data_IF_505935697934
#
_entry.id   IF_505935697934
#
_cell.length_a   1.000
_cell.length_b   1.000
_cell.length_c   1.000
_cell.angle_alpha   90.00
_cell.angle_beta   90.00
_cell.angle_gamma   90.00
#
_symmetry.space_group_name_H-M   'P 1'
#
loop_
_entity.id
_entity.type
_entity.pdbx_description
1 polymer ?
#
# COMPACT_ATOMS: atom_id res chain seq x y z
N UNK A 1 6.89 -4.39 5.43
CA UNK A 1 5.95 -3.14 4.96
C UNK A 1 5.11 -2.84 5.14
N UNK A 2 4.23 -1.97 3.89
CA UNK A 2 2.78 -1.79 4.22
C UNK A 2 1.82 -2.51 4.47
N UNK A 3 2.12 -4.32 3.56
CA UNK A 3 1.30 -4.88 3.40
C UNK A 3 1.17 -5.64 4.79
N UNK A 4 2.36 -5.83 5.28
CA UNK A 4 2.59 -6.46 6.38
C UNK A 4 1.79 -5.77 8.17
N UNK A 5 2.03 -4.03 7.85
CA UNK A 5 1.27 -3.51 8.86
C UNK A 5 -0.34 -3.39 8.83
N UNK A 6 -1.02 -3.63 7.34
CA UNK A 6 -2.12 -3.65 7.05
C UNK A 6 -2.53 -5.05 8.07
N UNK A 7 -1.98 -5.97 7.74
CA UNK A 7 -2.29 -7.60 7.55
C UNK A 7 -2.51 -7.80 9.88
N UNK A 8 -1.50 -6.90 10.22
CA UNK A 8 -1.32 -7.37 11.31
C UNK A 8 -2.19 -6.13 12.33
N UNK A 9 -2.20 -5.56 11.70
CA UNK A 9 -3.62 -4.30 12.52
C UNK A 9 -5.07 -5.04 12.18
N UNK A 10 -5.18 -5.93 11.30
CA UNK A 10 -6.20 -6.49 10.69
C UNK A 10 -6.88 -7.25 11.73
N UNK A 11 -5.60 -8.66 11.74
CA UNK A 11 -5.42 -9.36 12.89
C UNK A 11 -5.90 -9.57 14.00
N UNK A 12 -5.09 -7.80 14.85
CA UNK A 12 -5.66 -7.26 15.96
C UNK A 12 -6.54 -6.68 16.42
N UNK A 13 -7.78 -6.59 15.08
CA UNK A 13 -9.13 -6.03 15.48
C UNK A 13 -10.11 -7.34 15.09
N UNK A 14 -9.48 -8.86 14.84
CA UNK A 14 -10.27 -10.23 14.98
C UNK A 14 -10.43 -10.52 13.36
N UNK A 15 -9.94 -10.17 12.48
CA UNK A 15 -10.03 -10.30 10.91
C UNK A 15 -9.30 -11.67 10.50
N UNK A 16 -10.17 -11.94 9.43
CA UNK A 16 -9.07 -13.20 9.03
C UNK A 16 -8.33 -12.66 7.74
N UNK A 17 -7.34 -12.86 7.25
CA UNK A 17 -6.18 -12.10 6.52
C UNK A 17 -5.38 -13.76 5.75
N UNK A 18 -5.49 -13.18 4.38
CA UNK A 18 -5.14 -13.88 3.37
C UNK A 18 -3.71 -13.11 2.96
N UNK A 19 -2.88 -13.31 3.25
CA UNK A 19 -1.28 -12.22 2.71
C UNK A 19 -0.69 -12.66 2.37
N UNK A 20 -0.42 -11.88 1.12
CA UNK A 20 0.24 -12.34 -0.48
C UNK A 20 1.36 -11.67 -0.58
N UNK A 21 2.23 -12.10 -1.53
CA UNK A 21 3.76 -11.71 -1.67
C UNK A 21 3.93 -12.82 -2.97
N UNK A 22 5.75 -12.22 -3.83
CA UNK A 22 5.76 -12.97 -4.85
C UNK A 22 6.26 -13.74 -4.43
N UNK A 23 7.16 -14.55 -3.24
CA UNK A 23 8.23 -15.23 -3.14
C UNK A 23 6.94 -16.08 -2.27
N UNK A 24 7.46 -17.36 -2.05
CA UNK A 24 6.93 -18.41 -0.78
C UNK A 24 7.77 -18.05 0.78
N UNK A 25 9.13 -18.16 0.34
CA UNK A 25 9.99 -17.75 1.05
C UNK A 25 9.33 -16.56 2.47
N UNK A 26 9.19 -14.94 1.50
CA UNK A 26 8.57 -14.31 1.81
C UNK A 26 7.15 -13.81 2.42
N UNK A 27 6.13 -14.86 1.99
CA UNK A 27 4.96 -15.17 2.56
C UNK A 27 4.51 -16.09 3.64
N UNK A 28 5.71 -17.02 3.61
CA UNK A 28 5.98 -17.86 5.12
C UNK A 28 6.70 -16.92 6.11
N UNK A 29 8.04 -16.51 5.92
CA UNK A 29 8.25 -15.72 6.71
C UNK A 29 7.39 -14.39 7.27
N UNK A 30 6.37 -13.71 6.25
CA UNK A 30 5.54 -13.34 6.71
C UNK A 30 4.34 -13.51 7.52
N UNK A 31 4.24 -14.74 7.55
CA UNK A 31 2.99 -15.14 8.26
C UNK A 31 3.73 -16.02 9.48
N UNK A 32 4.78 -16.44 9.26
CA UNK A 32 5.42 -16.96 11.04
C UNK A 32 5.54 -16.20 11.77
N UNK A 33 5.86 -14.63 11.41
CA UNK A 33 6.16 -13.56 12.29
C UNK A 33 4.84 -12.53 12.71
N UNK A 34 3.97 -12.65 11.77
CA UNK A 34 2.55 -12.41 12.13
C UNK A 34 1.88 -13.47 13.20
N UNK A 35 1.85 -14.66 13.30
CA UNK A 35 1.65 -15.39 13.99
C UNK A 35 2.25 -15.96 15.40
N UNK A 36 3.36 -15.40 15.59
CA UNK A 36 4.46 -14.76 16.61
C UNK A 36 4.07 -13.56 17.54
N UNK A 37 4.07 -12.46 16.37
CA UNK A 37 3.62 -11.07 17.36
C UNK A 37 1.98 -11.52 18.03
N UNK A 38 0.52 -12.50 17.35
CA UNK A 38 -0.31 -12.54 17.73
C UNK A 38 -0.85 -13.97 17.96
N UNK A 39 -0.17 -14.05 18.89
CA UNK A 39 -0.84 -15.99 18.67
C UNK A 39 -2.21 -16.41 18.71
N UNK A 40 -2.74 -15.51 18.74
CA UNK A 40 -4.56 -15.89 19.06
C UNK A 40 -4.88 -15.48 17.36
N UNK A 41 -3.88 -15.67 16.71
CA UNK A 41 -4.06 -14.85 15.01
C UNK A 41 -4.07 -16.19 14.19
N UNK A 42 -3.20 -17.47 14.53
CA UNK A 42 -2.27 -18.02 14.24
C UNK A 42 -3.70 -18.97 13.09
N UNK A 43 -4.58 -19.02 13.40
CA UNK A 43 -6.03 -19.99 12.47
C UNK A 43 -6.50 -18.95 11.43
N UNK A 44 -6.36 -17.86 12.02
CA UNK A 44 -6.83 -16.08 11.06
C UNK A 44 -5.74 -15.66 9.95
N UNK A 45 -4.81 -16.54 10.01
CA UNK A 45 -3.63 -15.90 8.94
C UNK A 45 -3.05 -16.50 8.49
N UNK A 46 -3.14 -16.64 6.34
CA UNK A 46 -2.67 -17.57 5.80
C UNK A 46 -1.94 -16.92 4.56
N UNK A 47 -0.98 -17.71 4.07
CA UNK A 47 -0.28 -16.73 2.65
C UNK A 47 -0.27 -17.42 2.05
N UNK A 48 -0.42 -16.87 0.49
CA UNK A 48 -0.37 -17.12 -0.69
C UNK A 48 0.25 -16.44 -1.81
N UNK A 49 1.21 -17.03 -2.31
CA UNK A 49 2.26 -16.36 -3.39
C UNK A 49 1.31 -15.69 -4.51
N UNK A 50 1.55 -14.81 -4.81
CA UNK A 50 1.03 -14.38 -5.88
C UNK A 50 1.75 -12.84 -6.87
N UNK A 51 1.35 -13.37 -8.16
CA UNK A 51 2.16 -12.44 -9.30
C UNK A 51 1.45 -11.37 -9.77
N UNK A 52 1.06 -10.55 -9.30
CA UNK A 52 0.08 -9.54 -9.51
C UNK A 52 -0.60 -9.04 -10.67
N UNK A 53 0.85 -8.83 -11.66
CA UNK A 53 0.43 -8.69 -12.89
C UNK A 53 0.06 -9.87 -13.61
N UNK A 54 -0.26 -11.24 -12.83
CA UNK A 54 -1.03 -12.24 -14.16
C UNK A 54 -1.77 -12.41 -13.12
N UNK A 55 -3.61 -12.40 -13.95
CA UNK A 55 -4.41 -12.13 -13.92
C UNK A 55 -5.32 -13.84 -13.05
N UNK A 56 -4.36 -14.84 -13.68
CA UNK A 56 -4.64 -16.26 -13.17
C UNK A 56 -4.14 -16.05 -11.56
N UNK A 57 -3.50 -15.78 -11.55
CA UNK A 57 -2.67 -15.75 -10.16
C UNK A 57 -3.19 -14.70 -9.24
N UNK A 58 -4.00 -13.68 -9.76
CA UNK A 58 -4.91 -13.01 -8.85
C UNK A 58 -5.92 -13.53 -8.10
N UNK A 59 -6.21 -14.21 -9.66
CA UNK A 59 -7.57 -15.08 -9.46
C UNK A 59 -7.27 -16.25 -8.31
N UNK A 60 -6.67 -16.88 -8.18
CA UNK A 60 -5.70 -18.26 -7.34
C UNK A 60 -6.11 -17.48 -6.25
N UNK A 61 -5.84 -16.28 -5.88
CA UNK A 61 -5.98 -15.65 -4.67
C UNK A 61 -7.20 -15.48 -4.08
N UNK A 62 -7.84 -15.02 -4.72
CA UNK A 62 -8.97 -15.11 -4.71
C UNK A 62 -10.21 -16.35 -4.04
N UNK A 63 -9.56 -17.56 -5.26
CA UNK A 63 -10.36 -18.77 -4.94
C UNK A 63 -9.71 -19.31 -3.40
N UNK A 64 -8.65 -19.27 -3.18
CA UNK A 64 -7.77 -19.80 -2.00
C UNK A 64 -8.62 -18.91 -0.50
N UNK A 65 -8.48 -17.77 -0.73
CA UNK A 65 -9.51 -16.90 0.03
C UNK A 65 -10.89 -17.12 0.55
N UNK A 66 -11.34 -17.86 -0.19
CA UNK A 66 -12.62 -18.13 -0.29
C UNK A 66 -12.92 -19.71 0.37
N UNK A 67 -11.99 -20.32 -0.07
CA UNK A 67 -12.19 -21.87 0.09
C UNK A 67 -11.04 -22.05 1.65
N UNK A 68 -10.64 -20.81 2.01
CA UNK A 68 -10.07 -21.31 3.51
C UNK A 68 -10.94 -20.42 4.54
N UNK A 69 -11.94 -19.31 4.26
CA UNK A 69 -11.91 -18.28 5.10
C UNK A 69 -14.11 -18.09 4.65
N UNK A 70 -14.28 -18.92 3.59
CA UNK A 70 -15.58 -18.90 3.19
C UNK A 70 -15.99 -17.63 2.46
N UNK A 71 -15.78 -16.42 2.80
CA UNK A 71 -16.06 -15.19 1.76
C UNK A 71 -14.89 -14.23 2.37
N UNK A 72 -14.79 -12.77 1.02
CA UNK A 72 -13.64 -11.97 0.93
C UNK A 72 -14.58 -11.11 1.63
N UNK A 73 -14.49 -9.86 2.43
CA UNK A 73 -15.05 -8.38 2.64
C UNK A 73 -14.77 -7.67 2.32
N UNK A 74 -13.09 -7.80 2.44
CA UNK A 74 -12.33 -6.20 1.98
C UNK A 74 -10.91 -6.70 1.16
N UNK A 75 -10.84 -6.11 -0.02
CA UNK A 75 -9.81 -6.53 -0.83
C UNK A 75 -8.93 -5.19 -0.86
N UNK A 76 -7.82 -5.24 -0.47
CA UNK A 76 -6.28 -4.13 -0.82
C UNK A 76 -5.19 -4.49 -1.39
N UNK A 77 -5.65 -3.76 -2.45
CA UNK A 77 -4.69 -3.65 -3.49
C UNK A 77 -3.53 -3.03 -2.87
N UNK A 78 -2.72 -3.37 -2.20
CA UNK A 78 -1.14 -2.74 -1.85
C UNK A 78 -0.03 -2.72 -2.72
N UNK A 79 -0.53 -3.97 -3.22
CA UNK A 79 1.32 -4.51 -4.07
C UNK A 79 1.49 -3.64 -4.98
N UNK A 80 2.79 -3.08 -5.20
CA UNK A 80 3.55 -2.19 -5.99
C UNK A 80 5.00 -2.08 -6.22
N UNK A 81 5.58 -1.90 -7.16
CA UNK A 81 6.63 -1.64 -7.01
C UNK A 81 7.28 0.16 -7.49
N UNK A 82 8.28 0.59 -6.98
CA UNK A 82 8.63 1.84 -6.79
C UNK A 82 10.40 1.73 -7.50
N UNK A 83 10.74 2.55 -8.12
CA UNK A 83 11.55 3.13 -8.22
C UNK A 83 11.85 4.66 -8.41
N UNK A 84 12.63 4.97 -7.38
CA UNK A 84 12.50 6.74 -7.16
C UNK A 84 13.92 6.93 -6.85
N UNK A 85 14.20 7.91 -6.70
CA UNK A 85 15.06 9.04 -6.66
C UNK A 85 16.44 9.02 -7.77
N UNK A 86 15.70 8.79 -8.55
CA UNK A 86 16.42 9.23 -10.15
C UNK A 86 16.05 9.33 -11.28
N UNK A 87 17.07 10.46 -12.12
CA UNK A 87 16.16 10.77 -13.67
C UNK A 87 15.35 9.60 -14.10
N UNK A 88 14.80 10.45 -15.07
CA UNK A 88 14.18 9.06 -15.97
C UNK A 88 14.92 8.17 -16.83
N UNK A 89 16.24 9.06 -17.70
CA UNK A 89 17.10 8.66 -18.37
C UNK A 89 18.17 7.57 -17.93
N UNK A 90 17.89 7.53 -16.32
CA UNK A 90 18.80 6.74 -15.45
C UNK A 90 17.98 5.15 -14.91
N UNK A 91 16.67 5.50 -15.54
CA UNK A 91 15.85 4.46 -14.90
C UNK A 91 15.71 3.84 -16.41
N UNK A 92 16.27 2.14 -16.20
CA UNK A 92 16.17 1.40 -17.41
C UNK A 92 14.25 0.87 -17.92
N UNK A 93 14.45 0.11 -18.86
CA UNK A 93 13.81 -0.36 -20.02
C UNK A 93 12.46 -1.42 -19.15
N UNK A 94 13.64 -2.52 -18.13
CA UNK A 94 13.04 -3.23 -17.39
C UNK A 94 12.30 -2.61 -16.04
N UNK A 95 12.91 -1.71 -15.30
CA UNK A 95 12.41 -1.17 -14.46
C UNK A 95 11.02 -0.53 -14.42
N UNK A 96 11.02 0.06 -15.63
CA UNK A 96 9.98 0.90 -15.95
C UNK A 96 8.67 0.00 -16.61
N UNK A 97 8.42 -1.06 -17.06
CA UNK A 97 8.08 -2.43 -17.66
C UNK A 97 7.05 -2.90 -15.99
N UNK A 98 8.35 -3.50 -15.19
CA UNK A 98 7.63 -3.70 -13.79
C UNK A 98 7.17 -2.56 -12.85
N UNK A 99 7.35 -1.21 -13.29
CA UNK A 99 6.39 -0.45 -12.26
C UNK A 99 5.19 -0.29 -13.34
N UNK A 100 4.99 -0.35 -14.57
CA UNK A 100 3.88 -0.32 -15.20
C UNK A 100 2.85 -1.54 -14.82
N UNK A 101 3.84 -2.36 -14.77
CA UNK A 101 3.04 -3.91 -15.49
C UNK A 101 2.59 -4.28 -13.67
N UNK A 102 3.49 -4.20 -12.60
CA UNK A 102 2.62 -4.72 -11.38
C UNK A 102 1.97 -3.00 -10.27
N UNK A 103 1.88 -1.70 -10.51
CA UNK A 103 1.43 -0.64 -10.37
C UNK A 103 0.22 -0.78 -11.53
N UNK A 104 0.31 -0.65 -12.71
CA UNK A 104 -1.14 -0.48 -13.95
C UNK A 104 -1.93 -1.81 -13.72
N UNK A 105 -1.54 -2.54 -14.38
CA UNK A 105 -2.22 -4.20 -14.49
C UNK A 105 -2.30 -4.70 -13.55
N UNK A 106 -1.71 -4.55 -12.92
CA UNK A 106 -1.77 -5.55 -11.62
C UNK A 106 -2.53 -4.76 -10.80
N UNK A 107 -3.27 -3.66 -10.33
CA UNK A 107 -4.13 -2.91 -10.11
C UNK A 107 -5.22 -2.67 -10.61
N UNK A 108 -5.51 -3.40 -11.86
CA UNK A 108 -6.55 -3.79 -13.00
C UNK A 108 -6.76 -4.96 -12.35
N UNK A 109 -6.13 -5.58 -12.71
CA UNK A 109 -6.31 -7.37 -12.37
C UNK A 109 -6.82 -7.79 -10.92
N UNK A 110 -6.33 -6.79 -10.07
CA UNK A 110 -6.92 -7.05 -8.50
C UNK A 110 -8.29 -6.41 -8.64
N UNK A 111 -8.90 -6.04 -9.06
CA UNK A 111 -9.55 -4.67 -9.36
C UNK A 111 -11.01 -6.05 -9.70
N UNK A 112 -10.34 -6.47 -10.93
CA UNK A 112 -11.23 -6.98 -11.69
C UNK A 112 -11.50 -8.53 -11.17
N UNK A 113 -10.58 -9.05 -10.41
CA UNK A 113 -10.76 -10.22 -9.49
C UNK A 113 -12.20 -9.93 -8.32
N UNK A 114 -11.70 -8.58 -7.82
CA UNK A 114 -12.58 -8.74 -6.99
C UNK A 114 -13.74 -8.11 -6.96
N UNK A 115 -13.75 -7.62 -7.99
CA UNK A 115 -15.65 -6.91 -8.31
C UNK A 115 -16.25 -8.39 -8.40
N UNK A 116 -15.73 -8.88 -9.23
CA UNK A 116 -16.42 -10.14 -9.80
C UNK A 116 -16.67 -11.25 -8.59
N UNK A 117 -15.38 -10.79 -7.83
CA UNK A 117 -15.73 -11.99 -6.94
C UNK A 117 -16.94 -11.58 -5.53
N UNK A 118 -16.90 -10.27 -5.04
CA UNK A 118 -17.81 -9.66 -4.60
C UNK A 118 -19.16 -10.00 -4.72
N UNK A 119 -19.65 -9.64 -6.56
CA UNK A 119 -20.68 -10.28 -7.31
C UNK A 119 -21.26 -11.84 -7.00
N UNK A 120 -20.11 -12.49 -7.42
CA UNK A 120 -20.69 -13.78 -6.68
C UNK A 120 -20.94 -14.32 -5.54
N UNK A 121 -20.30 -13.39 -4.43
CA UNK A 121 -20.91 -13.64 -3.12
C UNK A 121 -22.14 -12.60 -2.45
N UNK A 122 -22.56 -12.26 -3.62
CA UNK A 122 -24.07 -11.55 -3.49
C UNK A 122 -24.01 -10.46 -1.90
N UNK A 123 -22.38 -9.76 -1.72
CA UNK A 123 -22.13 -9.12 -0.46
C UNK A 123 -21.46 -7.93 -0.70
N UNK A 124 -22.09 -7.42 0.29
CA UNK A 124 -21.30 -5.53 0.35
C UNK A 124 -19.61 -5.82 0.33
N UNK A 125 -19.13 -5.81 -0.65
CA UNK A 125 -17.72 -5.79 -0.79
C UNK A 125 -17.11 -4.33 -0.85
N UNK A 126 -15.44 -4.67 0.12
CA UNK A 126 -15.07 -2.82 0.16
C UNK A 126 -13.37 -3.40 -1.04
N UNK A 127 -12.91 -2.24 -1.84
CA UNK A 127 -12.26 -2.58 -2.56
C UNK A 127 -11.39 -1.14 -2.45
N UNK A 128 -9.95 -1.20 -2.24
CA UNK A 128 -9.49 -0.32 -1.88
C UNK A 128 -7.82 -0.56 -2.70
N UNK A 129 -7.78 0.71 -3.57
CA UNK A 129 -6.45 0.90 -4.36
C UNK A 129 -5.37 1.50 -3.55
N UNK A 130 -4.32 1.63 -3.70
CA UNK A 130 -2.92 1.79 -2.93
C UNK A 130 -2.78 3.25 -3.85
N UNK A 131 -3.01 4.25 -3.33
CA UNK A 131 -1.80 5.57 -4.73
C UNK A 131 -0.60 5.53 -3.59
N UNK A 132 -0.01 6.58 -4.32
CA UNK A 132 1.39 6.98 -3.83
C UNK A 132 2.23 7.75 -5.09
N UNK A 133 3.57 9.02 -4.72
CA UNK A 133 3.97 9.53 -5.18
C UNK A 133 3.36 10.53 -5.96
N UNK A 134 2.40 10.82 -5.50
CA UNK A 134 1.58 12.44 -5.51
C UNK A 134 0.38 11.97 -6.56
N UNK A 135 0.10 10.67 -6.87
CA UNK A 135 -0.75 10.17 -7.71
C UNK A 135 -2.15 10.81 -7.62
N UNK A 136 -2.22 10.89 -5.85
CA UNK A 136 -3.85 11.20 -5.42
C UNK A 136 -3.72 13.12 -5.72
N UNK A 137 -2.97 13.63 -6.01
CA UNK A 137 -2.83 15.29 -5.47
C UNK A 137 -2.78 15.38 -6.97
N UNK A 138 -1.42 14.84 -7.88
CA UNK A 138 -1.55 15.70 -8.68
C UNK A 138 0.07 16.35 -9.00
N UNK A 139 0.59 16.19 -7.98
CA UNK A 139 1.82 16.84 -7.12
C UNK A 139 3.22 16.25 -8.43
N UNK A 140 4.00 16.89 -9.06
CA UNK A 140 4.58 16.55 -9.90
C UNK A 140 6.07 16.24 -8.55
N UNK A 141 6.75 15.04 -8.42
CA UNK A 141 7.84 14.75 -7.67
C UNK A 141 8.76 14.98 -8.56
N UNK A 142 10.22 15.30 -8.93
CA UNK A 142 11.30 15.08 -10.03
C UNK A 142 12.04 13.82 -9.12
N UNK A 143 12.22 13.44 -9.94
CA UNK A 143 13.16 11.26 -9.56
C UNK A 143 12.14 10.90 -9.80
N UNK A 144 10.77 10.87 -9.54
CA UNK A 144 9.58 10.11 -9.64
C UNK A 144 8.53 10.11 -10.74
N UNK A 145 9.46 10.14 -11.92
CA UNK A 145 8.64 10.35 -12.75
C UNK A 145 7.88 8.97 -13.92
N UNK A 146 7.94 7.79 -13.45
CA UNK A 146 7.71 6.57 -13.87
C UNK A 146 6.41 6.23 -12.70
N UNK A 147 6.90 6.03 -11.81
CA UNK A 147 6.43 5.92 -10.70
C UNK A 147 5.14 6.54 -10.57
N UNK A 148 5.37 8.03 -10.26
CA UNK A 148 4.03 9.14 -10.03
C UNK A 148 3.23 8.43 -11.18
N UNK A 149 3.79 8.59 -12.33
CA UNK A 149 3.00 8.55 -13.53
C UNK A 149 1.88 7.08 -13.31
N UNK A 150 2.84 5.76 -12.85
CA UNK A 150 1.31 4.93 -12.62
C UNK A 150 0.62 4.78 -11.35
N UNK A 151 1.12 5.31 -10.65
CA UNK A 151 0.27 5.64 -9.42
C UNK A 151 -0.61 6.48 -10.09
N UNK A 152 -0.77 7.73 -10.88
CA UNK A 152 -1.83 8.53 -11.32
C UNK A 152 -2.38 7.67 -12.00
N UNK A 153 -2.17 7.01 -12.73
CA UNK A 153 -2.96 6.06 -13.79
C UNK A 153 -3.70 5.40 -12.85
N UNK A 154 -3.14 4.64 -11.96
CA UNK A 154 -4.34 3.76 -11.25
C UNK A 154 -5.16 5.12 -10.70
N UNK A 155 -4.87 6.46 -9.81
CA UNK A 155 -5.88 7.09 -9.28
C UNK A 155 -7.35 7.29 -10.55
N UNK A 156 -6.52 7.30 -11.52
CA UNK A 156 -7.57 7.80 -12.63
C UNK A 156 -8.63 6.32 -12.72
N UNK A 157 -8.13 5.96 -13.13
CA UNK A 157 -8.94 3.75 -13.38
C UNK A 157 -9.89 4.27 -11.80
N UNK A 158 -8.93 4.65 -10.63
CA UNK A 158 -10.16 4.25 -9.60
C UNK A 158 -11.26 4.97 -9.65
N UNK A 159 -10.81 6.58 -10.05
CA UNK A 159 -12.12 7.33 -10.18
C UNK A 159 -13.02 7.12 -11.68
N UNK A 160 -12.74 6.30 -12.70
CA UNK A 160 -13.23 5.92 -13.42
C UNK A 160 -14.28 4.75 -12.94
N UNK A 161 -13.69 3.75 -12.71
CA UNK A 161 -14.49 2.82 -11.99
C UNK A 161 -15.41 2.95 -10.66
N UNK A 162 -15.31 4.37 -9.91
CA UNK A 162 -16.45 4.54 -8.94
C UNK A 162 -17.17 4.58 -9.93
N UNK A 163 -17.05 5.61 -11.10
CA UNK A 163 -18.43 5.84 -11.65
C UNK A 163 -19.16 4.93 -12.63
N UNK A 164 -18.14 3.70 -13.17
CA UNK A 164 -18.81 2.29 -13.67
C UNK A 164 -19.80 1.80 -12.60
N UNK A 165 -19.30 1.63 -11.36
CA UNK A 165 -20.10 0.94 -10.30
C UNK A 165 -20.99 1.11 -9.81
N UNK A 166 -21.19 2.38 -9.52
CA UNK A 166 -22.60 3.69 -9.54
C UNK A 166 -23.70 3.56 -10.44
N UNK A 167 -23.27 3.44 -11.76
CA UNK A 167 -24.18 3.26 -12.93
C UNK A 167 -24.58 1.74 -12.93
N UNK A 168 -23.80 0.57 -12.43
CA UNK A 168 -24.34 -1.00 -12.35
C UNK A 168 -25.09 -0.81 -10.88
N UNK A 169 -25.10 0.14 -10.42
CA UNK A 169 -26.22 -0.09 -8.89
C UNK A 169 -25.10 -1.18 -7.71
N UNK A 170 -24.19 -1.29 -8.14
CA UNK A 170 -23.50 -2.08 -7.40
C UNK A 170 -23.50 -1.69 -6.00
N UNK A 171 -23.37 -2.76 -4.62
CA UNK A 171 -23.10 -2.32 -3.37
C UNK A 171 -22.11 -2.35 -3.07
N UNK A 172 -20.58 -2.65 -3.98
CA UNK A 172 -19.29 -2.47 -3.89
C UNK A 172 -18.23 -1.33 -3.60
N UNK A 173 -17.95 -0.97 -2.65
CA UNK A 173 -17.70 0.22 -1.63
C UNK A 173 -15.76 0.52 -2.60
N UNK A 174 -16.04 1.16 -3.28
CA UNK A 174 -14.43 1.61 -3.59
C UNK A 174 -13.99 2.75 -3.71
N UNK A 175 -12.89 2.46 -2.87
CA UNK A 175 -11.80 3.55 -2.13
C UNK A 175 -10.34 4.10 -2.76
N UNK A 176 -9.50 4.60 -2.15
CA UNK A 176 -8.64 5.14 -2.53
C UNK A 176 -7.91 4.81 -1.17
N UNK A 177 -6.43 4.46 -0.81
CA UNK A 177 -5.32 4.67 0.29
C UNK A 177 -4.28 5.51 -0.33
N UNK A 178 -3.75 6.90 0.42
CA UNK A 178 -2.69 7.02 0.26
C UNK A 178 -2.38 7.32 1.84
N UNK A 179 -0.78 6.43 1.93
CA UNK A 179 -0.51 5.99 3.25
C UNK A 179 0.45 6.90 3.19
N UNK A 180 0.46 7.98 2.44
CA UNK A 180 1.84 8.72 2.79
C UNK A 180 3.81 7.93 2.80
N UNK A 181 4.89 8.77 2.90
CA UNK A 181 5.74 8.02 3.12
C UNK A 181 6.28 7.55 4.13
N UNK A 182 6.21 5.76 3.98
CA UNK A 182 6.26 5.38 5.09
C UNK A 182 7.68 4.59 5.22
N UNK A 183 8.79 5.07 6.30
CA UNK A 183 9.79 4.13 6.74
C UNK A 183 9.71 2.21 6.39
N UNK A 184 9.86 2.10 5.05
CA UNK A 184 10.45 0.70 4.76
C UNK A 184 11.51 0.32 4.59
N UNK A 185 12.21 -1.44 4.74
CA UNK A 185 13.17 -1.41 3.91
C UNK A 185 12.87 -1.57 2.35
N UNK A 186 12.56 -1.37 2.06
CA UNK A 186 12.40 -1.03 0.53
C UNK A 186 12.47 0.49 0.24
N UNK A 187 11.84 1.41 1.70
CA UNK A 187 12.18 2.73 1.15
C UNK A 187 13.94 3.17 1.39
N UNK A 188 14.45 2.65 2.30
CA UNK A 188 15.73 2.42 2.63
C UNK A 188 16.90 1.87 1.69
N UNK A 189 16.47 1.07 1.01
CA UNK A 189 17.24 0.17 -0.82
C UNK A 189 17.09 1.57 -1.43
N UNK A 190 16.11 2.20 -1.59
CA UNK A 190 16.00 3.47 -2.46
C UNK A 190 16.60 4.52 -2.15
N UNK A 191 17.00 4.84 -1.24
CA UNK A 191 17.80 6.03 -0.28
C UNK A 191 19.00 5.79 -0.35
N UNK A 192 19.56 4.72 -0.38
CA UNK A 192 21.16 3.94 -0.91
C UNK A 192 21.58 4.35 -2.17
N UNK A 193 20.43 4.51 -3.34
CA UNK A 193 20.72 4.48 -4.52
C UNK A 193 20.65 6.32 -4.68
N UNK A 194 20.23 7.19 -3.51
CA UNK A 194 20.10 8.35 -4.10
C UNK A 194 21.31 8.99 -3.91
N UNK A 195 22.38 9.75 -5.07
CA UNK A 195 23.15 10.34 -5.37
C UNK A 195 23.42 10.88 -4.00
N UNK A 196 25.35 11.08 -3.47
CA UNK A 196 25.56 11.51 -2.55
C UNK A 196 25.19 12.75 -2.35
N UNK A 197 25.31 13.94 -3.23
CA UNK A 197 25.03 15.24 -3.82
C UNK A 197 23.42 15.78 -2.98
N UNK A 198 22.81 14.80 -3.71
CA UNK A 198 21.32 15.03 -3.08
C UNK A 198 20.78 14.04 -1.78
N UNK A 199 21.63 13.62 -1.39
CA UNK A 199 21.36 12.35 -0.03
C UNK A 199 20.86 13.53 1.29
N UNK A 200 21.36 14.29 1.57
CA UNK A 200 20.87 15.37 2.61
C UNK A 200 20.01 16.03 2.66
N UNK A 201 19.24 16.52 1.44
CA UNK A 201 18.05 17.03 1.00
C UNK A 201 16.92 15.95 0.82
N UNK A 202 17.40 14.81 0.88
CA UNK A 202 16.21 13.79 0.42
C UNK A 202 16.03 13.23 1.53
N UNK A 203 16.65 13.19 2.53
CA UNK A 203 16.74 13.39 4.20
C UNK A 203 16.09 14.36 4.61
N UNK A 204 16.24 15.48 4.90
CA UNK A 204 15.54 16.38 4.94
C UNK A 204 14.05 16.85 4.70
N UNK A 205 13.59 15.69 3.56
CA UNK A 205 12.75 16.07 2.50
C UNK A 205 11.78 14.30 3.50
N UNK A 206 12.43 13.72 3.89
CA UNK A 206 12.19 12.67 4.64
C UNK A 206 11.69 12.56 5.36
N UNK A 207 12.75 13.32 6.60
CA UNK A 207 12.63 13.62 8.06
C UNK A 207 10.38 14.59 7.75
N UNK A 208 10.16 15.46 6.72
CA UNK A 208 9.28 16.39 7.17
C UNK A 208 7.89 15.38 6.29
N UNK A 209 8.01 14.58 5.45
CA UNK A 209 6.89 13.95 5.21
C UNK A 209 6.51 12.30 5.60
N UNK A 210 8.02 11.49 5.85
CA UNK A 210 8.39 9.96 6.67
C UNK A 210 7.53 10.09 7.45
N UNK A 211 6.78 8.72 7.85
CA UNK A 211 6.45 7.78 8.91
C UNK A 211 6.43 6.74 9.19
N UNK A 212 6.46 6.04 10.33
CA UNK A 212 6.32 4.58 10.62
C UNK A 212 5.00 3.74 10.21
N UNK A 213 5.39 2.61 9.44
CA UNK A 213 4.28 1.58 9.45
C UNK A 213 3.05 1.36 10.70
N UNK A 214 3.99 1.44 12.06
CA UNK A 214 3.45 1.08 13.11
C UNK A 214 2.60 2.10 13.69
N UNK A 215 2.88 3.47 12.73
CA UNK A 215 1.66 4.84 12.99
C UNK A 215 0.89 4.98 12.37
N UNK A 216 0.98 4.62 11.01
CA UNK A 216 0.48 4.83 9.75
C UNK A 216 -1.11 3.91 9.64
N UNK A 217 -0.48 2.30 9.62
CA UNK A 217 -1.32 1.25 9.38
C UNK A 217 -2.12 0.72 10.40
N UNK A 218 -2.07 1.21 11.54
CA UNK A 218 -3.47 1.14 12.84
C UNK A 218 -4.68 2.17 12.37
N UNK A 219 -4.11 3.55 12.32
CA UNK A 219 -5.18 4.79 11.66
C UNK A 219 -6.10 4.29 10.61
N UNK A 220 -5.35 3.84 9.23
CA UNK A 220 -5.81 3.40 7.95
C UNK A 220 -6.77 2.44 8.11
N UNK A 221 -5.96 1.45 8.67
CA UNK A 221 -7.15 0.32 8.79
C UNK A 221 -8.69 0.35 9.79
N UNK A 222 -8.22 1.20 10.77
CA UNK A 222 -9.94 1.77 11.37
C UNK A 222 -10.49 2.47 10.73
N UNK A 223 -10.33 3.47 9.65
CA UNK A 223 -11.11 4.22 8.76
C UNK A 223 -11.37 2.65 7.57
N UNK A 224 -10.58 1.91 6.91
CA UNK A 224 -11.30 0.79 6.61
C UNK A 224 -12.48 0.09 6.90
N UNK A 225 -12.04 -0.26 7.87
CA UNK A 225 -13.31 -1.06 8.77
C UNK A 225 -14.71 0.01 8.85
N UNK A 226 -13.96 1.31 9.11
CA UNK A 226 -15.73 1.60 9.78
C UNK A 226 -16.20 2.73 8.39
N UNK A 227 -15.43 2.50 7.13
CA UNK A 227 -15.73 3.11 5.97
C UNK A 227 -16.86 2.72 5.58
N UNK A 228 -18.00 3.68 5.37
CA UNK A 228 -19.25 2.72 4.53
C UNK A 228 -19.74 3.67 3.51
N UNK A 229 -19.16 4.32 2.78
CA UNK A 229 -18.83 5.75 1.97
C UNK A 229 -18.21 5.17 0.75
N UNK A 230 -18.69 5.31 -0.38
CA UNK A 230 -18.06 5.07 -2.03
C UNK A 230 -17.15 6.55 -2.34
N UNK A 231 -16.30 6.27 -2.89
CA UNK A 231 -15.32 7.09 -3.53
C UNK A 231 -14.28 7.93 -2.07
N UNK A 232 -14.21 6.94 -1.20
CA UNK A 232 -13.33 7.58 -0.45
C UNK A 232 -12.35 7.24 -0.39
N UNK A 233 -11.11 8.66 -0.08
CA UNK A 233 -9.75 8.52 -0.03
C UNK A 233 -9.72 9.01 0.98
N UNK A 234 -9.33 7.76 1.75
CA UNK A 234 -8.08 7.71 3.33
C UNK A 234 -6.57 7.78 2.79
N UNK A 235 -6.40 9.67 3.44
CA UNK A 235 -5.71 10.01 3.19
C UNK A 235 -4.60 9.96 4.51
N UNK A 236 -3.59 9.46 4.64
CA UNK A 236 -2.53 9.78 6.11
C UNK A 236 -2.19 11.27 6.09
N UNK A 237 -1.00 11.50 5.34
CA UNK A 237 -0.48 12.73 5.01
C UNK A 237 -1.40 14.06 4.03
N UNK A 238 -2.05 14.47 5.39
CA UNK A 238 -2.98 15.95 4.90
C UNK A 238 -2.64 16.82 4.98
N UNK A 239 -2.92 17.99 4.28
CA UNK A 239 -1.86 19.35 4.32
C UNK A 239 -2.05 20.09 5.62
N UNK A 240 -2.64 19.91 6.33
CA UNK A 240 -3.11 19.95 7.93
C UNK A 240 -1.64 19.65 8.80
N UNK A 241 -1.87 17.70 8.59
CA UNK A 241 -0.84 17.51 9.38
C UNK A 241 0.59 17.77 8.40
N UNK A 242 0.85 17.84 7.31
CA UNK A 242 1.75 18.44 6.79
C UNK A 242 2.15 20.09 7.53
N UNK A 243 1.27 20.90 7.47
CA UNK A 243 1.82 22.35 8.15
C UNK A 243 1.89 21.92 9.78
N UNK A 244 1.55 21.31 10.59
CA UNK A 244 1.58 20.98 11.97
C UNK A 244 3.07 20.14 11.73
N UNK A 245 3.72 19.78 11.12
CA UNK A 245 5.10 18.94 10.91
C UNK A 245 6.37 20.08 10.62
N UNK A 246 5.54 20.79 9.96
CA UNK A 246 6.45 21.93 9.34
C UNK A 246 6.94 22.81 10.58
N UNK A 247 5.89 23.31 10.99
CA UNK A 247 5.60 24.03 12.90
C UNK A 247 6.27 24.07 13.29
N UNK A 248 6.46 22.24 13.97
CA UNK A 248 6.95 21.59 14.84
C UNK A 248 8.11 21.85 15.00
N UNK A 249 8.67 21.65 13.85
CA UNK A 249 9.94 21.60 13.06
C UNK A 249 10.86 23.22 13.64
N UNK A 250 10.06 24.07 12.81
CA UNK A 250 10.43 25.56 13.30
C UNK A 250 10.55 25.56 14.82
N UNK A 251 9.84 25.16 15.58
CA UNK A 251 10.09 25.65 17.19
C UNK A 251 11.14 24.53 17.89
N UNK A 252 11.79 23.75 16.71
CA UNK A 252 13.10 23.16 17.43
C UNK A 252 12.76 21.78 17.65
N UNK A 253 11.69 21.26 17.12
CA UNK A 253 11.76 19.70 17.38
C UNK A 253 12.64 18.69 16.34
N UNK A 254 13.20 18.46 16.34
CA UNK A 254 14.24 17.57 15.29
C UNK A 254 13.22 16.38 15.43
N UNK A 255 12.81 15.95 13.96
CA UNK A 255 12.53 14.48 13.55
C UNK A 255 13.43 13.73 12.47
N UNK A 256 13.73 12.54 13.36
CA UNK A 256 15.16 11.58 12.39
C UNK A 256 14.33 9.98 12.60
N UNK A 257 13.55 10.29 11.16
CA UNK A 257 12.62 8.84 10.88
C UNK A 257 13.15 7.44 10.67
N UNK A 258 14.66 7.59 10.16
CA UNK A 258 15.19 6.63 9.82
C UNK A 258 15.87 5.93 11.46
N UNK A 259 16.60 7.21 11.64
CA UNK A 259 17.38 6.76 13.46
C UNK A 259 16.17 5.70 14.07
N UNK A 260 15.11 6.42 14.44
CA UNK A 260 13.93 5.72 15.06
C UNK A 260 13.57 4.63 14.64
N UNK A 261 13.93 4.29 13.14
CA UNK A 261 13.33 3.32 12.58
C UNK A 261 14.21 1.49 12.90
N UNK A 262 15.47 2.52 13.11
CA UNK A 262 16.54 1.24 13.07
C UNK A 262 16.91 0.96 14.75
N UNK A 263 16.44 2.18 15.21
CA UNK A 263 16.55 1.33 16.71
C UNK A 263 15.30 0.59 17.48
N UNK A 264 14.02 0.71 16.79
CA UNK A 264 13.07 -0.37 16.92
C UNK A 264 13.30 -1.16 16.49
N UNK A 265 14.11 -1.58 15.24
CA UNK A 265 14.58 -2.84 14.88
C UNK A 265 16.21 -3.68 15.28
N UNK A 266 16.64 -3.18 16.21
CA UNK A 266 17.72 -3.46 17.28
C UNK A 266 18.65 -3.50 16.27
N UNK A 267 19.09 -2.39 15.18
CA UNK A 267 19.75 -2.59 13.90
C UNK A 267 21.06 -1.41 14.48
N UNK A 268 20.56 -1.01 15.76
CA UNK A 268 21.88 0.19 15.59
C UNK A 268 22.83 -0.44 17.19
#
# INVERSE_FOLDING_TARGET
GLGYGYARELLKRGARVVLTGRTAEGVNDAVQRLTREIPDAADRVVGCVCEIADLDSVQSVWDFGVARFGSIDIWLNNAGFARTGVGFLETTAAEIELMVSANVVGSMNAAQVAIAGFRRQGSVGKLYLTLGGGGATGRVVPGMSVYSTSKRAVKYFADTLIKERKEARDDILIGTISPGVNVTEGLLREMQRVPESRRAQAMKQLNLVGEHVETTTPWIVDRILCDTRQANNITWLTTGRMLGRALSMLFGQKRDVISRYESQRGLT
#
